data_IF_326854863033
#
_entry.id   IF_326854863033
#
_cell.length_a   1.000
_cell.length_b   1.000
_cell.length_c   1.000
_cell.angle_alpha   90.00
_cell.angle_beta   90.00
_cell.angle_gamma   90.00
#
_symmetry.space_group_name_H-M   'P 1'
#
loop_
_entity.id
_entity.type
_entity.pdbx_description
1 polymer ?
#
# COMPACT_ATOMS: atom_id res chain seq x y z
N UNK A 1 -75.97 -19.79 -5.48
CA UNK A 1 -75.01 -20.27 -5.53
C UNK A 1 -73.81 -20.01 -6.28
N UNK A 2 -72.83 -19.31 -5.45
CA UNK A 2 -71.52 -19.73 -6.25
C UNK A 2 -70.40 -18.65 -5.43
N UNK A 3 -69.80 -19.75 -4.63
CA UNK A 3 -68.83 -18.93 -3.76
C UNK A 3 -67.46 -18.86 -4.39
N UNK A 4 -66.72 -17.80 -4.77
CA UNK A 4 -65.54 -17.30 -5.40
C UNK A 4 -64.79 -17.55 -3.76
N UNK A 5 -63.72 -18.94 -4.54
CA UNK A 5 -62.78 -19.26 -4.07
C UNK A 5 -61.42 -18.34 -3.33
N UNK A 6 -60.91 -17.34 -2.35
CA UNK A 6 -59.49 -16.94 -2.23
C UNK A 6 -58.47 -17.14 -2.23
N UNK A 7 -57.46 -17.09 -3.35
CA UNK A 7 -56.12 -18.06 -3.05
C UNK A 7 -55.67 -17.24 -1.80
N UNK A 8 -54.79 -18.05 -1.30
CA UNK A 8 -54.20 -17.77 0.12
C UNK A 8 -52.45 -17.73 -0.45
N UNK A 9 -52.30 -16.34 -0.13
CA UNK A 9 -50.62 -16.76 -0.31
C UNK A 9 -49.27 -17.26 0.36
N UNK A 10 -48.92 -18.14 -0.61
CA UNK A 10 -47.79 -18.55 -0.40
C UNK A 10 -46.70 -17.97 0.80
N UNK A 11 -46.49 -18.47 1.76
CA UNK A 11 -45.51 -17.90 2.53
C UNK A 11 -44.09 -18.12 2.31
N UNK A 12 -43.55 -17.69 1.38
CA UNK A 12 -42.36 -17.80 0.71
C UNK A 12 -41.15 -17.60 2.48
N UNK A 13 -40.54 -19.32 3.19
CA UNK A 13 -39.28 -19.56 4.05
C UNK A 13 -38.27 -19.12 3.57
N UNK A 14 -37.58 -17.90 3.65
CA UNK A 14 -36.37 -17.16 3.23
C UNK A 14 -35.71 -17.63 4.52
N UNK A 15 -34.67 -19.23 4.31
CA UNK A 15 -34.15 -20.13 4.94
C UNK A 15 -32.47 -19.41 4.91
N UNK A 16 -31.95 -18.73 6.31
CA UNK A 16 -30.92 -18.01 6.21
C UNK A 16 -29.56 -19.03 5.87
N UNK A 17 -29.11 -18.61 4.59
CA UNK A 17 -27.88 -19.52 4.10
C UNK A 17 -26.91 -19.41 4.96
N UNK A 18 -25.94 -20.62 5.95
CA UNK A 18 -25.05 -20.11 6.64
C UNK A 18 -24.21 -19.25 5.99
N UNK A 19 -23.75 -18.40 6.12
CA UNK A 19 -22.49 -17.71 5.64
C UNK A 19 -20.98 -18.41 6.48
N UNK A 20 -20.36 -19.00 5.81
CA UNK A 20 -19.47 -19.33 6.24
C UNK A 20 -18.65 -18.46 6.76
N UNK A 21 -17.96 -18.29 7.90
CA UNK A 21 -16.81 -17.36 8.81
C UNK A 21 -15.81 -17.58 8.31
N UNK A 22 -15.18 -16.50 7.52
CA UNK A 22 -14.29 -16.70 6.69
C UNK A 22 -13.47 -16.41 7.79
N UNK A 23 -12.58 -16.84 9.10
CA UNK A 23 -11.56 -16.61 9.80
C UNK A 23 -10.88 -15.15 9.42
N UNK A 24 -11.37 -13.83 9.89
CA UNK A 24 -9.98 -12.81 9.63
C UNK A 24 -9.09 -13.18 10.25
N UNK A 25 -7.93 -13.38 9.63
CA UNK A 25 -6.36 -13.46 10.48
C UNK A 25 -6.32 -12.51 11.11
N UNK A 26 -6.02 -12.03 12.12
CA UNK A 26 -5.73 -10.59 12.92
C UNK A 26 -4.35 -10.95 12.52
N UNK A 27 -4.03 -9.75 11.31
CA UNK A 27 -2.66 -9.07 11.10
C UNK A 27 -1.89 -8.88 12.45
N UNK A 28 -0.92 -9.74 12.90
CA UNK A 28 -0.30 -9.29 13.88
C UNK A 28 1.02 -8.09 13.49
N UNK A 29 0.66 -6.89 13.45
CA UNK A 29 1.91 -5.89 13.79
C UNK A 29 2.70 -5.79 14.11
N UNK A 30 3.88 -6.31 14.74
CA UNK A 30 4.75 -5.93 15.60
C UNK A 30 5.75 -4.83 15.47
N UNK A 31 5.91 -3.78 16.46
CA UNK A 31 7.37 -2.98 16.40
C UNK A 31 8.67 -3.38 16.56
N UNK A 32 9.36 -3.23 15.63
CA UNK A 32 10.21 -4.47 15.84
C UNK A 32 11.17 -2.91 16.16
N UNK A 33 11.87 -2.56 17.66
CA UNK A 33 13.04 -2.32 18.02
C UNK A 33 14.11 -2.40 17.80
N UNK A 34 14.94 -2.11 16.91
CA UNK A 34 16.41 -2.43 16.60
C UNK A 34 16.50 -1.82 14.93
N UNK A 35 17.54 -1.91 14.28
CA UNK A 35 18.32 -1.00 13.46
C UNK A 35 17.76 -1.53 12.27
N UNK A 36 16.89 -0.84 11.81
CA UNK A 36 16.28 -0.97 10.15
C UNK A 36 16.47 -0.75 8.83
N UNK A 37 18.06 -0.59 9.32
CA UNK A 37 19.03 -0.42 8.01
C UNK A 37 20.22 -1.77 7.77
N UNK A 38 20.27 -2.18 6.42
CA UNK A 38 21.14 -3.15 6.43
C UNK A 38 22.16 -2.18 5.11
N UNK A 39 23.00 -3.36 5.01
CA UNK A 39 24.38 -2.81 3.95
C UNK A 39 24.51 -3.63 2.56
N UNK A 40 23.63 -3.21 1.43
CA UNK A 40 23.77 -3.96 0.65
C UNK A 40 25.31 -3.52 -0.18
N UNK A 41 25.78 -4.82 -0.68
CA UNK A 41 26.61 -4.68 -1.58
C UNK A 41 27.06 -5.18 -2.67
N UNK A 42 27.31 -4.20 -3.63
CA UNK A 42 27.84 -4.12 -5.36
C UNK A 42 28.46 -5.83 -5.22
N UNK A 43 28.66 -6.19 -6.94
CA UNK A 43 29.53 -7.10 -6.89
C UNK A 43 31.17 -6.55 -7.24
N UNK A 44 30.78 -5.32 -7.52
CA UNK A 44 31.94 -4.32 -7.97
C UNK A 44 32.81 -4.06 -6.36
N UNK A 45 31.92 -3.72 -5.11
CA UNK A 45 32.61 -3.66 -4.05
C UNK A 45 31.94 -2.31 -3.39
N UNK A 46 31.21 -1.71 -3.90
CA UNK A 46 30.15 -0.63 -3.30
C UNK A 46 29.29 -0.95 -2.48
N UNK A 47 29.13 -0.37 -1.31
CA UNK A 47 28.37 -0.54 -0.25
C UNK A 47 27.25 0.46 -0.33
N UNK A 48 26.46 0.12 0.19
CA UNK A 48 25.03 1.07 0.18
C UNK A 48 23.86 0.67 1.92
N UNK A 49 24.23 1.90 2.14
CA UNK A 49 23.09 1.61 3.54
C UNK A 49 21.92 1.54 3.36
N UNK A 50 20.73 0.62 3.78
CA UNK A 50 19.23 1.25 3.52
C UNK A 50 18.44 0.48 4.32
N UNK A 51 17.52 1.00 4.12
CA UNK A 51 15.76 0.75 5.05
C UNK A 51 15.63 -0.86 4.55
N UNK A 52 15.73 -1.93 5.33
CA UNK A 52 15.15 -3.08 5.13
C UNK A 52 13.80 -3.24 4.23
N UNK A 53 13.26 -2.27 4.41
CA UNK A 53 11.84 -2.23 3.99
C UNK A 53 11.72 -1.28 2.54
N UNK A 54 11.65 -1.65 1.81
CA UNK A 54 11.82 -0.66 0.18
C UNK A 54 10.59 -0.05 0.09
N UNK A 55 10.05 1.16 -0.01
CA UNK A 55 8.96 2.07 -0.61
C UNK A 55 8.57 1.64 -2.34
N UNK A 56 8.03 0.84 -2.80
CA UNK A 56 7.84 1.30 -4.54
C UNK A 56 7.33 2.58 -4.77
N UNK A 57 7.45 3.26 -5.65
CA UNK A 57 6.92 4.33 -6.02
C UNK A 57 5.93 3.86 -7.42
N UNK A 58 5.58 2.72 -7.77
CA UNK A 58 4.46 2.36 -8.76
C UNK A 58 2.63 3.07 -8.46
N UNK A 59 2.46 3.86 -7.21
CA UNK A 59 1.32 4.06 -7.53
C UNK A 59 1.49 5.66 -7.60
N UNK A 60 2.83 6.61 -7.78
CA UNK A 60 3.00 7.62 -8.10
C UNK A 60 3.71 7.68 -9.53
N UNK A 61 3.46 6.48 -10.44
CA UNK A 61 4.48 6.81 -11.77
C UNK A 61 3.24 6.44 -13.09
N UNK A 62 2.26 7.05 -12.67
CA UNK A 62 1.60 7.82 -13.69
C UNK A 62 -0.10 7.28 -13.68
N UNK A 63 -0.65 7.13 -15.10
CA UNK A 63 -1.93 7.38 -14.97
C UNK A 63 -3.21 6.24 -14.48
N UNK A 64 -2.21 5.28 -14.60
CA UNK A 64 -2.92 3.69 -14.29
C UNK A 64 -3.45 3.40 -13.45
N UNK A 65 -2.90 4.43 -12.36
CA UNK A 65 -3.61 4.06 -10.99
C UNK A 65 -4.33 5.29 -10.24
N UNK A 66 -5.00 5.86 -11.48
CA UNK A 66 -5.34 7.08 -10.74
C UNK A 66 -4.51 8.57 -10.49
N UNK A 67 -5.62 9.27 -10.15
CA UNK A 67 -4.88 11.09 -10.12
C UNK A 67 -4.20 10.93 -8.67
N UNK A 68 -3.30 10.98 -8.72
CA UNK A 68 -2.14 11.27 -7.94
C UNK A 68 -2.38 12.57 -7.10
N UNK A 69 -2.13 13.23 -5.69
CA UNK A 69 -2.25 14.48 -5.41
C UNK A 69 -1.06 14.81 -5.18
N UNK A 70 0.42 15.39 -5.56
CA UNK A 70 1.85 15.46 -5.41
C UNK A 70 2.07 16.06 -4.39
N UNK A 71 1.82 16.78 -3.59
CA UNK A 71 1.48 17.64 -1.88
C UNK A 71 1.50 16.19 -1.15
N UNK A 72 0.38 15.55 -1.46
CA UNK A 72 0.27 14.38 -0.63
C UNK A 72 1.30 13.17 -0.25
N UNK A 73 1.49 13.34 -2.09
CA UNK A 73 2.51 11.86 -2.04
C UNK A 73 3.65 11.97 -1.65
N UNK A 74 4.46 13.64 -1.68
CA UNK A 74 5.64 14.03 -0.57
C UNK A 74 5.33 14.23 1.03
N UNK A 75 4.15 14.84 1.12
CA UNK A 75 3.89 14.48 3.07
C UNK A 75 4.20 13.15 3.37
N UNK A 76 3.86 12.28 2.48
CA UNK A 76 3.83 10.32 2.89
C UNK A 76 5.10 10.28 3.06
N UNK A 77 5.90 10.65 1.73
CA UNK A 77 7.20 10.50 1.41
C UNK A 77 8.37 10.77 2.71
N UNK A 78 7.79 12.36 3.09
CA UNK A 78 8.42 12.52 4.35
C UNK A 78 8.56 12.09 5.90
N UNK A 79 6.76 11.64 5.79
CA UNK A 79 6.98 10.79 7.01
C UNK A 79 7.05 9.05 7.01
N UNK A 80 7.41 8.98 6.23
CA UNK A 80 7.80 7.29 5.56
C UNK A 80 9.21 7.41 6.15
N UNK A 81 10.14 8.62 5.64
CA UNK A 81 11.60 9.15 6.07
C UNK A 81 12.11 8.96 7.40
N UNK A 82 10.81 10.12 8.36
CA UNK A 82 10.40 10.05 9.59
C UNK A 82 10.48 8.99 10.36
N UNK A 83 9.80 8.02 9.72
CA UNK A 83 9.43 6.64 10.19
C UNK A 83 10.91 5.60 10.02
N UNK A 84 11.69 5.78 9.44
CA UNK A 84 12.75 5.22 8.80
C UNK A 84 12.66 4.30 7.75
N UNK A 85 11.70 4.44 7.19
CA UNK A 85 11.06 3.68 5.82
C UNK A 85 11.89 4.83 4.86
N UNK A 86 13.08 4.81 4.68
CA UNK A 86 13.72 5.50 3.69
C UNK A 86 14.54 5.35 2.50
N UNK A 87 14.18 4.59 1.82
CA UNK A 87 14.87 3.46 0.86
C UNK A 87 13.39 3.69 -0.04
N UNK A 88 13.46 4.41 -1.31
CA UNK A 88 12.61 4.47 -2.15
C UNK A 88 12.99 3.34 -3.27
N UNK A 89 12.35 2.79 -4.24
CA UNK A 89 12.22 2.08 -5.82
C UNK A 89 11.61 2.92 -6.64
N UNK A 90 12.58 3.09 -7.78
CA UNK A 90 11.84 3.89 -8.48
C UNK A 90 12.35 3.23 -10.19
N UNK A 91 11.46 3.03 -10.99
CA UNK A 91 11.49 2.78 -12.57
C UNK A 91 11.72 3.44 -13.37
N UNK A 92 11.88 3.65 -14.53
CA UNK A 92 12.21 4.86 -15.64
C UNK A 92 10.84 4.79 -16.10
N UNK A 93 10.07 3.91 -16.16
CA UNK A 93 8.25 4.09 -16.17
C UNK A 93 7.93 4.96 -15.29
N UNK A 94 8.19 5.16 -14.25
CA UNK A 94 8.32 5.86 -13.12
C UNK A 94 8.32 7.23 -13.11
N UNK A 95 7.67 7.88 -14.47
CA UNK A 95 8.28 9.37 -15.15
C UNK A 95 8.11 10.41 -14.19
N UNK A 96 6.59 10.32 -13.23
CA UNK A 96 5.77 11.30 -12.63
C UNK A 96 6.82 11.17 -10.88
N UNK A 97 6.76 10.04 -10.78
CA UNK A 97 7.82 9.79 -9.59
C UNK A 97 9.04 10.12 -9.49
N UNK A 98 9.45 10.62 -10.78
CA UNK A 98 11.17 11.55 -10.68
C UNK A 98 10.81 12.58 -9.97
N UNK A 99 9.52 13.03 -10.54
CA UNK A 99 9.82 14.80 -9.73
C UNK A 99 9.18 14.75 -8.87
N UNK A 100 8.17 13.61 -7.97
CA UNK A 100 8.20 13.82 -7.12
C UNK A 100 9.35 14.19 -5.93
N UNK A 101 10.00 12.84 -5.88
CA UNK A 101 11.56 12.74 -5.56
C UNK A 101 12.79 13.56 -5.36
N UNK A 102 12.65 14.32 -6.60
CA UNK A 102 13.74 15.31 -6.62
C UNK A 102 13.55 16.78 -6.73
N UNK A 103 12.34 16.69 -6.56
CA UNK A 103 11.80 18.48 -6.04
C UNK A 103 11.47 18.48 -4.75
N UNK A 104 11.65 17.09 -4.01
CA UNK A 104 10.97 17.64 -2.41
C UNK A 104 12.71 17.70 -1.59
N UNK A 105 12.87 18.27 -0.58
CA UNK A 105 13.89 18.58 0.12
C UNK A 105 14.50 17.10 0.99
N UNK A 106 14.47 15.95 0.44
CA UNK A 106 14.76 14.59 1.06
C UNK A 106 16.29 14.78 1.12
N UNK A 107 17.20 14.67 2.17
CA UNK A 107 17.92 14.68 2.44
C UNK A 107 18.64 13.31 1.39
N UNK A 108 19.78 14.37 0.42
CA UNK A 108 20.73 13.39 0.01
C UNK A 108 21.38 12.22 0.70
N UNK A 109 21.09 10.81 0.03
CA UNK A 109 21.54 10.15 1.33
C UNK A 109 23.08 10.59 0.30
N UNK A 110 23.55 10.80 1.11
CA UNK A 110 25.61 11.32 1.36
C UNK A 110 25.68 10.16 1.55
N UNK A 111 26.45 9.28 0.29
CA UNK A 111 27.58 8.57 -0.29
C UNK A 111 28.30 9.01 0.73
N UNK A 112 28.68 8.38 1.71
CA UNK A 112 30.19 8.37 2.01
C UNK A 112 30.93 6.96 2.34
#
# INVERSE_FOLDING_TARGET
>A
MAAAAGLSPKRVLVTPVRRSHVRRMAVRCAVVQGERRTTVRSKEGDALEVCRVVNGMWQVSGPSWGRYEPAAAVDAMLRYADGGLSTFDMADICKEARTICFSSPLPRISGR
#
